data_IF_358141305393
#
_entry.id   IF_358141305393
#
_cell.length_a   1.000
_cell.length_b   1.000
_cell.length_c   1.000
_cell.angle_alpha   90.00
_cell.angle_beta   90.00
_cell.angle_gamma   90.00
#
_symmetry.space_group_name_H-M   'P 1'
#
loop_
_entity.id
_entity.type
_entity.pdbx_description
1 polymer ?
#
# COMPACT_ATOMS: atom_id res chain seq x y z
N UNK A 1 11.36 -24.90 3.65
CA UNK A 1 10.76 -23.21 3.88
C UNK A 1 9.39 -23.20 3.27
N UNK A 2 8.45 -22.88 3.58
CA UNK A 2 7.19 -22.53 2.78
C UNK A 2 7.79 -21.59 1.50
N UNK A 3 6.80 -21.20 0.53
CA UNK A 3 7.29 -20.93 -0.69
C UNK A 3 6.65 -19.33 -0.91
N UNK A 4 7.38 -17.75 0.09
CA UNK A 4 6.77 -16.61 -0.30
C UNK A 4 5.97 -16.19 -0.55
N UNK A 5 6.17 -16.64 -2.22
CA UNK A 5 5.04 -16.49 -3.20
C UNK A 5 3.21 -16.98 -3.01
N UNK A 6 3.38 -18.06 -2.60
CA UNK A 6 2.25 -18.40 -1.55
C UNK A 6 1.42 -17.19 -0.60
N UNK A 7 2.12 -16.50 -0.57
CA UNK A 7 1.26 -15.45 0.54
C UNK A 7 0.72 -14.10 -0.53
N UNK A 8 1.45 -14.24 -1.34
CA UNK A 8 1.19 -12.86 -2.62
C UNK A 8 -0.04 -13.68 -3.25
N UNK A 9 -0.32 -14.67 -3.34
CA UNK A 9 -1.53 -15.73 -4.25
C UNK A 9 -2.73 -14.98 -3.01
N UNK A 10 -2.55 -14.94 -1.61
CA UNK A 10 -3.98 -14.69 -1.25
C UNK A 10 -4.27 -13.31 -0.74
N UNK A 11 -3.36 -12.58 -1.91
CA UNK A 11 -4.25 -11.30 -1.71
C UNK A 11 -5.40 -10.92 -2.32
N UNK A 12 -5.96 -9.83 -2.13
CA UNK A 12 -7.29 -9.79 -2.53
C UNK A 12 -6.64 -8.61 -4.19
N UNK A 13 -7.53 -8.82 -5.04
CA UNK A 13 -7.00 -8.02 -6.29
C UNK A 13 -6.49 -6.55 -6.06
N UNK A 14 -7.00 -6.05 -5.24
CA UNK A 14 -7.25 -4.65 -4.23
C UNK A 14 -5.38 -4.27 -3.89
N UNK A 15 -5.01 -5.25 -3.10
CA UNK A 15 -3.84 -5.58 -2.39
C UNK A 15 -2.90 -6.09 -3.09
N UNK A 16 -2.74 -6.97 -3.91
CA UNK A 16 -2.17 -7.27 -4.80
C UNK A 16 -1.80 -6.40 -5.84
N UNK A 17 -2.93 -5.44 -6.80
CA UNK A 17 -2.63 -4.23 -7.29
C UNK A 17 -2.01 -3.17 -6.20
N UNK A 18 -2.49 -2.96 -5.10
CA UNK A 18 -1.28 -1.90 -4.72
C UNK A 18 -0.04 -2.43 -4.08
N UNK A 19 0.11 -3.54 -4.13
CA UNK A 19 1.44 -4.53 -3.85
C UNK A 19 2.56 -4.20 -5.09
N UNK A 20 1.72 -4.25 -6.45
CA UNK A 20 2.59 -4.00 -7.51
C UNK A 20 2.86 -2.59 -7.82
N UNK A 21 2.18 -1.57 -7.44
CA UNK A 21 2.30 -0.21 -7.25
C UNK A 21 3.35 -0.04 -6.15
N UNK A 22 3.46 -0.49 -5.42
CA UNK A 22 4.61 -0.44 -3.99
C UNK A 22 6.13 -0.88 -4.80
N UNK A 23 6.03 -2.17 -5.10
CA UNK A 23 7.00 -2.42 -6.03
C UNK A 23 7.90 -1.17 -7.10
N UNK A 24 6.70 -0.98 -7.89
CA UNK A 24 7.19 0.19 -9.35
C UNK A 24 7.49 1.36 -8.54
N UNK A 25 6.88 1.41 -7.52
CA UNK A 25 7.74 2.77 -6.62
C UNK A 25 8.60 3.11 -5.82
N UNK A 26 9.06 1.90 -5.08
CA UNK A 26 10.12 1.45 -5.09
C UNK A 26 11.46 1.84 -5.91
N UNK A 27 10.96 0.80 -6.76
CA UNK A 27 11.97 0.61 -8.02
C UNK A 27 12.28 2.14 -8.22
N UNK A 28 11.25 2.87 -8.63
CA UNK A 28 11.51 4.66 -9.52
C UNK A 28 12.24 5.32 -8.02
N UNK A 29 12.21 5.01 -7.29
CA UNK A 29 12.73 5.70 -6.03
C UNK A 29 14.42 5.10 -5.84
N UNK A 30 14.64 3.93 -6.10
CA UNK A 30 15.64 3.10 -6.01
C UNK A 30 16.03 3.06 -4.86
N UNK A 31 14.89 2.41 -3.69
CA UNK A 31 15.18 2.04 -2.47
C UNK A 31 15.64 0.54 -2.58
N UNK A 32 15.85 0.03 -1.78
CA UNK A 32 16.53 -1.33 -1.80
C UNK A 32 15.46 -2.44 -1.58
N UNK A 33 14.52 -1.53 -0.93
CA UNK A 33 13.19 -2.70 0.27
C UNK A 33 12.21 -2.24 -0.63
N UNK A 34 10.96 -3.15 -0.60
CA UNK A 34 9.59 -2.86 -0.02
C UNK A 34 8.95 -3.23 1.02
N UNK A 35 9.02 -1.50 1.44
CA UNK A 35 8.34 -1.53 2.83
C UNK A 35 7.12 -1.28 3.33
N UNK A 36 6.39 -1.62 4.22
CA UNK A 36 4.87 -1.82 4.35
C UNK A 36 4.26 -0.01 4.08
N UNK A 37 5.67 0.89 3.78
CA UNK A 37 4.59 2.93 3.66
C UNK A 37 4.71 2.23 2.01
N UNK A 38 5.77 2.25 1.65
CA UNK A 38 4.96 2.05 -0.54
C UNK A 38 3.62 1.25 -0.35
N UNK A 39 2.98 0.46 0.75
CA UNK A 39 2.45 -0.62 0.12
C UNK A 39 0.70 0.58 0.91
N UNK A 40 0.66 1.00 1.81
CA UNK A 40 -0.27 1.31 2.67
C UNK A 40 -0.41 3.02 1.61
N UNK A 41 0.62 3.81 1.07
CA UNK A 41 0.66 4.72 0.17
C UNK A 41 0.03 4.59 -0.78
N UNK A 42 0.29 3.17 -1.71
CA UNK A 42 -0.29 2.23 -2.81
C UNK A 42 -1.82 1.92 -2.40
N UNK A 43 -2.31 1.83 -1.08
CA UNK A 43 -3.38 1.58 -1.05
C UNK A 43 -4.45 2.97 -0.63
N UNK A 44 -3.86 3.88 -0.39
CA UNK A 44 -4.50 5.21 0.03
C UNK A 44 -4.74 5.73 -1.20
N UNK A 45 -3.99 5.76 -1.89
CA UNK A 45 -3.94 6.52 -3.56
C UNK A 45 -5.11 5.99 -4.66
N UNK A 46 -5.66 4.40 -3.97
CA UNK A 46 -6.73 3.70 -4.92
C UNK A 46 -7.67 4.63 -4.28
N UNK A 47 -7.91 5.41 -3.31
CA UNK A 47 -9.37 6.06 -2.61
C UNK A 47 -10.37 5.30 -2.99
N UNK A 48 -10.37 4.03 -2.74
CA UNK A 48 -11.49 3.08 -2.44
C UNK A 48 -10.59 1.42 -1.48
N UNK A 49 -11.56 1.14 -0.70
CA UNK A 49 -11.14 0.08 0.43
C UNK A 49 -11.47 0.08 1.80
N UNK A 50 -10.52 -0.20 2.33
CA UNK A 50 -11.06 -0.63 3.91
C UNK A 50 -10.41 0.73 4.38
N UNK A 51 -9.05 1.13 3.98
CA UNK A 51 -8.64 2.22 4.90
C UNK A 51 -9.02 3.47 4.79
N UNK A 52 -9.83 3.30 3.45
CA UNK A 52 -10.37 4.90 3.33
C UNK A 52 -11.88 4.90 3.54
N UNK A 53 -12.12 3.67 4.19
CA UNK A 53 -13.61 3.96 4.51
C UNK A 53 -13.29 4.28 5.86
N UNK A 54 -12.09 3.51 6.30
CA UNK A 54 -12.17 4.08 8.19
C UNK A 54 -11.44 5.69 8.04
N UNK A 55 -11.04 6.00 7.64
CA UNK A 55 -10.53 7.01 7.25
C UNK A 55 -11.10 8.12 7.24
N UNK A 56 -12.45 7.76 6.43
CA UNK A 56 -13.34 8.61 5.69
C UNK A 56 -14.40 8.32 7.43
N UNK A 57 -14.31 7.21 7.85
CA UNK A 57 -15.49 6.88 9.40
C UNK A 57 -14.47 7.83 10.66
N UNK A 58 -13.56 8.24 10.50
CA UNK A 58 -12.73 8.71 11.52
C UNK A 58 -12.35 9.90 11.49
N UNK A 59 -12.31 10.28 10.30
CA UNK A 59 -12.01 11.85 10.30
C UNK A 59 -10.52 11.42 10.61
N UNK A 60 -9.76 10.99 9.56
CA UNK A 60 -8.29 11.05 10.02
C UNK A 60 -7.83 12.32 8.88
N UNK A 61 -6.62 12.63 9.40
CA UNK A 61 -6.11 13.78 8.86
C UNK A 61 -5.57 13.04 7.41
N UNK A 62 -5.73 12.98 6.31
CA UNK A 62 -5.24 12.77 4.95
C UNK A 62 -3.67 13.42 4.80
N UNK A 63 -4.14 14.43 4.58
CA UNK A 63 -2.88 15.30 4.31
C UNK A 63 -1.55 15.24 4.94
N UNK A 64 -1.48 15.22 6.22
CA UNK A 64 -0.80 14.56 7.44
C UNK A 64 0.09 13.42 6.74
N UNK A 65 -1.40 12.43 7.01
CA UNK A 65 -0.80 11.01 6.73
C UNK A 65 -0.04 10.67 5.31
N UNK A 66 -0.55 11.45 4.59
CA UNK A 66 0.26 11.58 3.03
C UNK A 66 1.81 11.82 3.29
N UNK A 67 1.89 13.00 3.59
CA UNK A 67 2.97 13.72 3.81
C UNK A 67 4.08 12.93 4.70
N UNK A 68 3.55 12.19 5.71
CA UNK A 68 4.47 11.18 6.43
C UNK A 68 5.31 10.02 6.04
N UNK A 69 4.00 9.71 4.82
CA UNK A 69 4.27 8.39 3.68
C UNK A 69 5.12 8.93 2.67
N UNK A 70 5.36 9.86 2.10
CA UNK A 70 5.65 10.66 0.97
C UNK A 70 7.32 10.68 0.85
#
# INVERSE_FOLDING_TARGET
MENPASLLRRLNPCCARAMEGAASLCQTRAHAEILPEHWLLKLLEQGEGDLTVLARRYEWDMDALWQDLL
#
